data_IF_829914234836
#
_entry.id   IF_829914234836
#
_cell.length_a   1.000
_cell.length_b   1.000
_cell.length_c   1.000
_cell.angle_alpha   90.00
_cell.angle_beta   90.00
_cell.angle_gamma   90.00
#
_symmetry.space_group_name_H-M   'P 1'
#
loop_
_entity.id
_entity.type
_entity.pdbx_description
1 polymer ?
#
# COMPACT_ATOMS: atom_id res chain seq x y z
N UNK A 1 -3.63 -7.31 -13.86
CA UNK A 1 -3.70 -5.92 -13.35
C UNK A 1 -4.56 -5.30 -14.17
N UNK A 2 -4.63 -5.06 -15.24
CA UNK A 2 -5.75 -4.05 -16.10
C UNK A 2 -7.07 -5.53 -16.16
N UNK A 3 -7.60 -6.25 -15.62
CA UNK A 3 -8.53 -6.40 -15.50
C UNK A 3 -9.48 -6.07 -14.29
N UNK A 4 -11.21 -6.45 -14.59
CA UNK A 4 -11.81 -5.72 -13.65
C UNK A 4 -11.90 -6.64 -12.53
N UNK A 5 -11.94 -6.07 -11.29
CA UNK A 5 -12.61 -7.19 -10.59
C UNK A 5 -12.94 -6.54 -8.93
N UNK A 6 -13.28 -7.51 -7.92
CA UNK A 6 -14.20 -6.86 -6.75
C UNK A 6 -13.14 -6.89 -5.74
N UNK A 7 -13.32 -6.00 -4.97
CA UNK A 7 -12.44 -5.98 -3.83
C UNK A 7 -12.88 -6.92 -2.87
N UNK A 8 -12.04 -7.84 -1.95
CA UNK A 8 -11.74 -8.84 -1.12
C UNK A 8 -10.87 -8.85 -0.26
N UNK A 9 -10.88 -9.42 0.78
CA UNK A 9 -10.11 -9.82 2.00
C UNK A 9 -10.61 -9.02 2.87
N UNK A 10 -9.78 -8.78 4.48
CA UNK A 10 -10.50 -8.27 5.65
C UNK A 10 -9.39 -7.22 6.11
N UNK A 11 -8.23 -7.18 5.85
CA UNK A 11 -7.40 -6.42 6.16
C UNK A 11 -7.08 -6.72 7.51
N UNK A 12 -5.67 -5.80 8.35
CA UNK A 12 -5.13 -6.37 10.03
C UNK A 12 -6.05 -5.55 10.95
N UNK A 13 -6.18 -6.13 11.86
CA UNK A 13 -6.96 -4.95 13.35
C UNK A 13 -5.54 -4.94 13.70
N UNK A 14 -4.95 -3.76 13.45
CA UNK A 14 -3.54 -2.69 13.89
C UNK A 14 -3.86 -1.61 14.20
N UNK A 15 -3.42 -0.77 15.35
CA UNK A 15 -3.91 0.21 15.55
C UNK A 15 -2.49 1.72 14.75
N UNK A 16 -1.77 0.60 14.11
CA UNK A 16 -0.94 1.88 12.67
C UNK A 16 -1.21 0.98 11.53
N UNK A 17 -0.50 1.76 10.53
CA UNK A 17 -0.37 1.10 9.11
C UNK A 17 0.98 0.79 8.54
N UNK A 18 1.67 1.77 8.97
CA UNK A 18 2.94 1.54 8.33
C UNK A 18 4.01 1.44 9.85
N UNK A 19 4.99 0.56 9.34
CA UNK A 19 6.23 -0.15 10.19
C UNK A 19 6.95 -0.43 9.22
N UNK A 20 8.91 -0.51 10.48
CA UNK A 20 9.68 -0.16 9.83
C UNK A 20 10.69 1.35 9.96
N UNK A 21 11.73 1.39 9.51
CA UNK A 21 12.70 2.43 9.16
C UNK A 21 12.03 3.15 8.29
N UNK A 22 12.30 4.56 8.70
CA UNK A 22 11.05 5.25 7.48
C UNK A 22 10.34 5.54 6.96
N UNK A 23 9.15 4.16 7.72
CA UNK A 23 7.76 3.90 7.75
C UNK A 23 7.76 3.06 6.40
N UNK A 24 9.04 2.10 5.75
CA UNK A 24 9.09 1.98 4.33
C UNK A 24 7.78 0.39 4.02
N UNK A 25 7.70 -0.02 5.30
CA UNK A 25 6.51 -1.20 4.78
C UNK A 25 5.41 -1.11 5.56
N UNK A 26 4.08 -1.44 5.50
CA UNK A 26 3.25 -1.37 6.09
C UNK A 26 1.92 -2.56 5.41
N UNK A 27 1.31 -2.98 6.08
CA UNK A 27 -0.51 -3.32 6.13
C UNK A 27 -1.80 -2.24 5.65
N UNK A 28 -2.53 -3.22 5.04
CA UNK A 28 -3.98 -2.71 5.07
C UNK A 28 -4.66 -3.06 6.63
N UNK A 29 -4.82 -1.87 6.92
CA UNK A 29 -5.82 -1.75 8.00
C UNK A 29 -6.99 -2.41 7.89
N UNK A 30 -7.96 -2.77 8.66
CA UNK A 30 -9.14 -3.15 8.44
C UNK A 30 -10.59 -2.43 8.29
N UNK A 31 -9.77 -0.84 8.86
CA UNK A 31 -10.89 0.17 8.97
C UNK A 31 -10.82 0.35 7.22
N UNK A 32 -9.74 0.45 6.71
CA UNK A 32 -9.64 0.87 5.21
C UNK A 32 -10.10 -0.73 4.45
N UNK A 33 -9.60 -1.64 4.66
CA UNK A 33 -10.60 -2.70 3.81
C UNK A 33 -12.36 -2.73 4.06
N UNK A 34 -12.71 -2.46 5.10
CA UNK A 34 -13.87 -2.35 5.13
C UNK A 34 -14.78 -1.13 4.11
N UNK A 35 -14.04 -0.26 4.04
CA UNK A 35 -14.43 0.95 3.27
C UNK A 35 -14.21 0.65 1.92
N UNK A 36 -13.99 -0.71 1.28
CA UNK A 36 -13.47 -0.92 0.19
C UNK A 36 -14.34 -2.24 -0.62
N UNK A 37 -14.04 -3.11 0.86
CA UNK A 37 -14.61 -4.45 0.45
C UNK A 37 -16.11 -4.61 -0.59
N UNK A 38 -15.82 -5.40 -1.36
CA UNK A 38 -17.45 -5.17 -2.63
C UNK A 38 -17.72 -4.45 -3.45
N UNK A 39 -16.88 -3.21 -3.07
CA UNK A 39 -16.55 -2.11 -4.42
C UNK A 39 -15.99 -2.64 -5.92
N UNK A 40 -16.45 -2.56 -6.96
CA UNK A 40 -15.96 -2.68 -8.62
C UNK A 40 -15.03 -1.87 -8.98
N UNK A 41 -14.09 -2.59 -9.32
CA UNK A 41 -12.82 -1.31 -10.41
C UNK A 41 -12.76 -2.06 -11.63
N UNK A 42 -12.99 -1.79 -12.91
CA UNK A 42 -12.63 -1.46 -14.33
C UNK A 42 -10.72 -2.20 -14.41
N UNK A 43 -10.28 -1.25 -13.31
CA UNK A 43 -8.63 -1.90 -13.58
C UNK A 43 -8.00 -1.41 -11.69
N UNK A 44 -6.33 -1.88 -11.78
CA UNK A 44 -6.08 -1.85 -10.54
C UNK A 44 -5.83 -0.25 -10.16
N UNK A 45 -5.51 0.40 -11.22
CA UNK A 45 -4.96 1.69 -11.03
C UNK A 45 -6.53 2.38 -10.13
N UNK A 46 -8.00 2.46 -10.63
CA UNK A 46 -9.17 2.86 -10.16
C UNK A 46 -9.01 2.59 -8.94
N UNK A 47 -8.33 1.18 -8.67
CA UNK A 47 -8.51 0.76 -7.04
C UNK A 47 -8.12 1.44 -6.27
N UNK A 48 -6.38 1.52 -7.07
CA UNK A 48 -5.72 2.44 -6.40
C UNK A 48 -5.94 4.20 -5.41
N UNK A 49 -6.53 4.60 -7.04
CA UNK A 49 -6.95 5.99 -6.34
C UNK A 49 -8.29 6.13 -5.44
N UNK A 50 -8.99 5.38 -5.32
CA UNK A 50 -9.78 4.79 -3.85
C UNK A 50 -9.30 4.43 -3.37
N UNK A 51 -8.39 3.98 -3.17
CA UNK A 51 -7.63 3.29 -1.42
C UNK A 51 -6.91 4.18 -1.28
N UNK A 52 -6.47 5.27 -1.54
CA UNK A 52 -5.63 6.43 -1.01
C UNK A 52 -6.57 7.38 -0.38
N UNK A 53 -7.64 7.83 -1.34
CA UNK A 53 -9.03 8.53 -0.85
C UNK A 53 -9.08 7.53 0.34
N UNK A 54 -9.24 6.81 0.49
CA UNK A 54 -9.63 5.91 1.98
C UNK A 54 -9.10 5.99 2.97
N UNK A 55 -7.15 5.77 2.77
CA UNK A 55 -6.91 6.24 3.50
C UNK A 55 -6.62 7.63 4.32
N UNK A 56 -6.92 8.65 3.67
CA UNK A 56 -7.17 10.01 3.61
C UNK A 56 -8.59 10.29 4.57
N UNK A 57 -9.41 9.41 4.59
CA UNK A 57 -10.88 9.36 5.73
C UNK A 57 -10.56 9.27 6.88
N UNK A 58 -9.12 8.29 7.26
CA UNK A 58 -9.09 7.93 8.45
C UNK A 58 -7.86 8.30 9.20
N UNK A 59 -7.92 8.28 10.63
CA UNK A 59 -6.50 9.03 11.31
C UNK A 59 -5.18 7.85 10.85
N UNK A 60 -5.32 7.07 10.09
CA UNK A 60 -4.52 6.10 9.01
C UNK A 60 -3.03 7.44 8.62
N UNK A 61 -3.96 8.28 7.98
CA UNK A 61 -3.26 9.22 7.21
C UNK A 61 -2.45 10.43 7.80
N UNK A 62 -2.29 10.32 8.74
CA UNK A 62 -1.52 10.99 9.79
C UNK A 62 0.20 10.46 9.86
N UNK A 63 -0.16 8.94 9.68
CA UNK A 63 1.21 8.35 9.47
C UNK A 63 2.09 8.66 8.02
N UNK A 64 1.05 8.92 7.32
CA UNK A 64 1.85 9.41 6.31
C UNK A 64 2.46 11.10 5.99
N UNK A 65 2.13 12.15 6.98
CA UNK A 65 2.66 13.37 7.39
C UNK A 65 4.20 13.71 7.36
N UNK A 66 4.83 14.21 6.40
CA UNK A 66 6.24 14.04 6.68
C UNK A 66 6.24 16.00 7.36
N UNK A 67 6.99 15.55 8.62
CA UNK A 67 7.32 17.26 9.18
C UNK A 67 6.12 17.79 10.01
N UNK A 68 5.01 17.04 9.95
CA UNK A 68 3.35 17.59 9.46
C UNK A 68 3.32 18.87 8.68
N UNK A 69 3.71 18.50 7.27
CA UNK A 69 3.20 19.39 6.13
C UNK A 69 1.92 18.37 6.02
N UNK A 70 0.92 19.02 5.45
CA UNK A 70 -0.63 18.40 5.01
C UNK A 70 -0.44 17.86 3.76
N UNK A 71 0.72 18.38 2.66
CA UNK A 71 0.62 17.98 1.54
C UNK A 71 0.05 16.61 1.15
N UNK A 72 0.50 15.66 1.93
CA UNK A 72 0.35 14.34 1.38
C UNK A 72 -1.18 14.10 2.04
N UNK A 73 -1.59 15.02 3.15
CA UNK A 73 -2.86 14.36 3.12
C UNK A 73 -3.88 14.97 1.83
N UNK A 74 -3.35 16.03 0.97
CA UNK A 74 -4.10 16.53 0.10
C UNK A 74 -3.82 15.92 -1.03
N UNK A 75 -2.65 15.25 -1.45
CA UNK A 75 -2.65 14.22 -2.07
C UNK A 75 -4.11 12.63 -2.79
N UNK A 76 -3.23 12.19 -0.95
CA UNK A 76 -4.50 11.48 -0.66
C UNK A 76 -5.90 11.68 -1.23
N UNK A 77 -5.89 12.70 -0.58
CA UNK A 77 -7.58 13.01 -0.56
C UNK A 77 -8.00 12.95 -2.45
N UNK A 78 -6.90 13.47 -2.95
CA UNK A 78 -7.11 13.23 -4.33
C UNK A 78 -6.75 12.04 -5.51
N UNK A 79 -6.97 11.26 -4.43
CA UNK A 79 -6.71 10.17 -5.14
C UNK A 79 -5.01 9.66 -5.31
N UNK A 80 -4.30 10.37 -5.66
CA UNK A 80 -2.43 10.21 -5.24
C UNK A 80 -1.80 9.49 -3.86
N UNK A 81 -1.16 8.88 -4.57
CA UNK A 81 -0.07 8.19 -3.62
C UNK A 81 0.78 9.33 -2.33
N UNK A 82 0.95 8.96 -1.27
CA UNK A 82 1.79 10.32 -0.75
C UNK A 82 3.16 9.82 -1.07
N UNK A 83 4.06 11.08 -1.11
CA UNK A 83 4.96 11.13 -1.27
C UNK A 83 5.91 10.76 0.16
N UNK A 84 7.35 9.78 -0.08
CA UNK A 84 8.08 9.14 0.99
C UNK A 84 8.90 9.99 0.96
N UNK A 85 9.85 10.10 2.38
CA UNK A 85 10.81 10.41 2.79
C UNK A 85 12.10 10.67 1.65
N UNK A 86 12.90 11.51 1.79
CA UNK A 86 14.04 11.81 0.70
C UNK A 86 14.62 10.17 0.80
N UNK A 87 15.09 9.61 1.73
CA UNK A 87 16.14 8.25 1.60
C UNK A 87 15.11 7.65 0.99
N UNK A 88 14.16 7.25 0.87
CA UNK A 88 13.36 6.44 0.56
C UNK A 88 12.91 6.05 -1.14
N UNK A 89 13.01 7.45 -1.44
CA UNK A 89 12.81 7.46 -2.79
C UNK A 89 14.20 6.99 -3.48
N UNK A 90 14.25 6.35 -5.10
CA UNK A 90 14.95 5.71 -5.79
C UNK A 90 14.86 5.87 -7.30
N UNK A 91 15.73 6.49 -8.18
CA UNK A 91 15.40 5.70 -9.33
C UNK A 91 14.49 6.64 -9.94
N UNK A 92 13.89 7.76 -9.40
CA UNK A 92 12.87 8.72 -9.78
C UNK A 92 11.33 8.37 -9.70
N UNK A 93 11.20 7.46 -8.84
CA UNK A 93 9.96 7.17 -7.83
C UNK A 93 9.77 8.05 -6.62
N UNK A 94 8.91 8.70 -6.02
CA UNK A 94 9.23 9.13 -4.99
C UNK A 94 7.58 8.86 -4.19
N UNK A 95 6.92 8.56 -4.37
CA UNK A 95 6.04 8.30 -4.17
C UNK A 95 5.58 6.38 -3.43
N UNK A 96 4.47 6.41 -2.61
CA UNK A 96 4.37 4.84 -1.59
C UNK A 96 3.71 3.50 -3.28
N UNK A 97 3.88 2.53 -2.89
CA UNK A 97 3.80 1.44 -4.15
C UNK A 97 2.92 0.52 -2.76
N UNK A 98 1.77 -0.22 -3.82
CA UNK A 98 0.99 -1.43 -3.30
C UNK A 98 1.33 -2.08 -4.32
N UNK A 99 2.18 -3.25 -3.68
CA UNK A 99 2.73 -4.18 -3.81
C UNK A 99 1.90 -5.61 -3.84
N UNK A 100 2.22 -6.32 -4.75
CA UNK A 100 1.18 -8.06 -4.45
C UNK A 100 2.34 -8.82 -3.48
N UNK A 101 1.65 -9.39 -2.35
CA UNK A 101 2.54 -10.46 -1.73
C UNK A 101 2.76 -11.74 -2.81
N UNK A 102 1.55 -11.98 -3.05
CA UNK A 102 2.12 -13.29 -4.40
C UNK A 102 1.41 -12.71 -5.69
N UNK A 103 2.31 -12.57 -6.58
CA UNK A 103 2.54 -12.19 -7.53
C UNK A 103 0.86 -12.70 -8.46
N UNK A 104 0.33 -11.78 -9.29
CA UNK A 104 -0.56 -11.90 -10.03
C UNK A 104 -0.38 -13.23 -11.27
N UNK A 105 1.44 -13.23 -11.75
CA UNK A 105 1.12 -14.09 -12.70
C UNK A 105 1.79 -15.80 -11.74
N UNK A 106 1.36 -15.56 -10.63
CA UNK A 106 1.60 -16.89 -9.81
C UNK A 106 0.24 -17.55 -9.11
N UNK A 107 -0.91 -16.65 -9.65
CA UNK A 107 -2.34 -17.05 -8.70
C UNK A 107 -2.77 -15.84 -8.12
N UNK A 108 -1.65 -15.09 -7.85
CA UNK A 108 -1.81 -13.84 -6.49
C UNK A 108 -3.49 -12.93 -7.03
N UNK A 109 -4.17 -13.02 -5.93
CA UNK A 109 -5.10 -11.57 -6.36
C UNK A 109 -5.04 -10.80 -6.27
N UNK A 110 -5.61 -9.74 -7.80
CA UNK A 110 -5.24 -8.73 -8.12
C UNK A 110 -5.87 -7.69 -6.87
N UNK A 111 -7.07 -7.90 -6.04
CA UNK A 111 -8.23 -7.52 -5.48
C UNK A 111 -7.88 -7.50 -4.46
N UNK A 112 -7.14 -8.31 -3.87
CA UNK A 112 -7.30 -8.74 -2.39
C UNK A 112 -6.94 -8.27 -1.37
N UNK A 113 -7.27 -7.52 -0.18
CA UNK A 113 -6.30 -6.19 0.42
C UNK A 113 -5.27 -7.19 1.08
N UNK A 114 -5.95 -8.23 1.33
CA UNK A 114 -4.66 -9.16 2.30
C UNK A 114 -3.48 -9.99 1.64
N UNK A 115 -3.84 -9.81 0.12
CA UNK A 115 -2.74 -9.98 -0.48
C UNK A 115 -1.79 -8.54 -1.07
N UNK A 116 -1.96 -7.49 -0.55
CA UNK A 116 -0.99 -5.94 -0.93
C UNK A 116 -0.61 -5.75 0.37
N UNK A 117 0.53 -5.05 0.18
CA UNK A 117 1.64 -4.46 1.03
C UNK A 117 1.66 -2.70 0.72
N UNK A 118 1.73 -2.07 1.86
CA UNK A 118 2.27 -0.44 1.10
C UNK A 118 3.49 -0.34 1.26
N UNK A 119 4.48 -0.31 0.51
CA UNK A 119 6.26 -0.11 1.09
C UNK A 119 6.40 0.91 0.04
N UNK A 120 7.62 1.60 -0.01
CA UNK A 120 8.36 2.60 -0.56
C UNK A 120 8.80 1.73 -1.80
N UNK A 121 9.41 3.04 -2.12
CA UNK A 121 10.41 2.48 -3.48
C UNK A 121 11.69 1.80 -3.32
N UNK A 122 12.30 2.77 -2.22
CA UNK A 122 13.65 1.74 -1.96
C UNK A 122 13.25 0.26 -1.79
N UNK A 123 12.42 0.28 -0.04
CA UNK A 123 12.22 -1.40 0.11
C UNK A 123 11.56 -2.05 -1.23
N UNK A 124 10.88 -1.62 -1.68
CA UNK A 124 10.36 -2.75 -2.90
C UNK A 124 11.69 -3.06 -3.96
N UNK A 125 12.38 -2.03 -4.17
CA UNK A 125 13.49 -2.19 -4.69
C UNK A 125 14.71 -2.90 -4.11
N UNK A 126 15.28 -2.91 -2.89
CA UNK A 126 16.43 -3.07 -2.44
C UNK A 126 15.88 -4.52 -1.47
N UNK A 127 14.67 -5.02 -1.20
CA UNK A 127 14.43 -6.04 -0.17
C UNK A 127 13.53 -6.93 -0.90
N UNK A 128 12.29 -6.29 -1.66
CA UNK A 128 11.38 -7.50 -2.27
C UNK A 128 12.08 -8.15 -3.22
N UNK A 129 12.51 -6.88 -4.25
CA UNK A 129 13.13 -7.49 -5.98
C UNK A 129 14.05 -8.40 -6.02
N UNK A 130 15.31 -8.18 -5.38
CA UNK A 130 16.05 -9.19 -4.94
C UNK A 130 16.11 -10.02 -4.91
N UNK A 131 14.94 -10.28 -3.32
CA UNK A 131 14.73 -11.47 -3.10
C UNK A 131 13.36 -11.85 -3.92
N UNK A 132 12.97 -11.97 -4.91
CA UNK A 132 12.01 -13.02 -5.13
C UNK A 132 11.60 -13.63 -4.55
N UNK A 133 11.80 -14.02 -4.21
CA UNK A 133 11.84 -15.23 -2.76
C UNK A 133 11.51 -14.20 -1.33
N UNK A 134 11.92 -12.97 -1.69
CA UNK A 134 11.49 -12.16 -0.46
C UNK A 134 10.14 -12.40 0.45
N UNK A 135 9.10 -12.39 -0.14
CA UNK A 135 7.82 -13.15 0.12
C UNK A 135 8.05 -13.88 1.46
N UNK A 136 8.83 -14.46 1.98
CA UNK A 136 8.90 -15.21 2.77
C UNK A 136 9.59 -14.51 4.25
N UNK A 137 10.57 -13.87 3.53
CA UNK A 137 11.16 -12.62 4.76
C UNK A 137 9.76 -11.19 5.06
N UNK A 138 9.30 -11.26 4.35
CA UNK A 138 8.13 -10.29 4.21
C UNK A 138 6.95 -10.85 5.27
N UNK A 139 6.36 -12.04 4.69
CA UNK A 139 5.41 -12.78 5.48
C UNK A 139 5.92 -12.41 7.34
N UNK A 140 7.73 -12.90 7.76
CA UNK A 140 7.85 -12.95 8.95
C UNK A 140 7.69 -11.87 9.43
N UNK A 141 8.15 -10.94 9.02
CA UNK A 141 7.80 -9.74 9.11
C UNK A 141 6.42 -9.02 9.84
N UNK A 142 5.43 -9.44 9.30
CA UNK A 142 4.17 -8.83 9.44
C UNK A 142 3.50 -10.37 10.24
N UNK A 143 3.97 -10.92 10.85
CA UNK A 143 3.10 -11.95 11.19
C UNK A 143 2.98 -11.83 12.60
#
# INVERSE_FOLDING_TARGET
RNSPGVVEGNGRNTSKMMYGTDKNAGVIPKEIADKLREKQYNNFDEFRNDFWKAVAETDYANEFLINGDPKNYYRMKNGGAPLVVSNQAINGSFTYQLHHIIPINQGGSVYSVDNLVVVTPRYHAEILIPEVHGYNGFKQFFR
#
